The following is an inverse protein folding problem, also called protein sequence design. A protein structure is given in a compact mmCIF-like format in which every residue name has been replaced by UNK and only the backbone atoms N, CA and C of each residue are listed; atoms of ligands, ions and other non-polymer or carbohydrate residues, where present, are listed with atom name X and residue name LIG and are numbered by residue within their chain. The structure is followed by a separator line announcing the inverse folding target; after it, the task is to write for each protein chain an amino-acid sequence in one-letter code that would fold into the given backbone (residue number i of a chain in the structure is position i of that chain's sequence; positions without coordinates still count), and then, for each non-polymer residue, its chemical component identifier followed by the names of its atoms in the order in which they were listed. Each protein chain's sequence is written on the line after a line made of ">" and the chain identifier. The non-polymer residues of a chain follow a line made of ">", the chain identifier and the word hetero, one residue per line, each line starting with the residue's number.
data_IF_211931543798
#
_entry.id   IF_211931543798
#
_cell.length_a   1.000
_cell.length_b   1.000
_cell.length_c   1.000
_cell.angle_alpha   90.00
_cell.angle_beta   90.00
_cell.angle_gamma   90.00
#
_symmetry.space_group_name_H-M   'P 1'
#
loop_
_entity.id
_entity.type
_entity.pdbx_description
1 polymer ?
#
# COMPACT_ATOMS: atom_id res chain seq x y z
N UNK A 1 -36.41 -15.98 21.38
CA UNK A 1 -35.93 -16.45 20.46
C UNK A 1 -35.44 -15.97 19.28
N UNK A 2 -36.31 -15.49 18.53
CA UNK A 2 -36.03 -14.81 16.91
C UNK A 2 -34.93 -13.86 16.92
N UNK A 3 -34.44 -13.12 18.10
CA UNK A 3 -33.31 -12.03 18.09
C UNK A 3 -32.35 -12.75 18.66
N UNK A 4 -32.48 -13.86 19.34
CA UNK A 4 -30.86 -14.37 19.68
C UNK A 4 -30.42 -15.31 18.44
N UNK A 5 -31.45 -15.63 17.47
CA UNK A 5 -30.98 -16.07 16.30
C UNK A 5 -30.91 -15.38 15.43
N UNK A 6 -30.81 -13.66 14.82
CA UNK A 6 -30.38 -13.00 14.36
C UNK A 6 -29.31 -12.49 15.39
N UNK A 7 -28.57 -12.64 16.54
CA UNK A 7 -27.34 -12.26 16.83
C UNK A 7 -26.18 -13.28 16.83
N UNK A 8 -26.73 -14.23 16.67
CA UNK A 8 -25.61 -15.95 16.52
C UNK A 8 -25.50 -15.49 15.07
N UNK A 9 -26.15 -15.48 13.90
CA UNK A 9 -26.79 -15.16 12.62
C UNK A 9 -24.87 -13.77 12.28
N UNK A 10 -25.34 -12.55 13.10
CA UNK A 10 -24.34 -11.57 13.26
C UNK A 10 -23.17 -11.70 13.88
N UNK A 11 -22.68 -12.67 14.66
CA UNK A 11 -21.45 -12.82 15.67
C UNK A 11 -20.66 -13.69 14.23
N UNK A 12 -21.21 -15.06 13.85
CA UNK A 12 -20.66 -16.28 13.08
C UNK A 12 -20.20 -15.09 11.29
N UNK A 13 -20.86 -14.13 11.01
CA UNK A 13 -20.83 -13.34 10.04
C UNK A 13 -19.27 -12.57 9.71
N UNK A 14 -18.74 -12.31 11.09
CA UNK A 14 -17.35 -11.56 11.18
C UNK A 14 -15.68 -12.58 10.30
N UNK A 15 -15.76 -14.10 11.24
CA UNK A 15 -14.84 -14.82 10.79
C UNK A 15 -14.74 -14.35 9.09
N UNK A 16 -15.24 -14.25 8.46
CA UNK A 16 -14.97 -14.13 6.96
C UNK A 16 -13.98 -13.11 6.39
N UNK A 17 -14.40 -11.88 7.29
CA UNK A 17 -13.22 -10.81 7.26
C UNK A 17 -11.72 -10.24 7.39
N UNK A 18 -11.18 -10.88 5.88
CA UNK A 18 -9.47 -10.60 5.67
C UNK A 18 -9.53 -8.94 5.78
N UNK A 19 -9.50 -8.32 6.50
CA UNK A 19 -9.13 -6.85 6.41
C UNK A 19 -7.62 -6.26 6.32
N UNK A 20 -6.51 -6.93 6.20
CA UNK A 20 -5.53 -7.43 5.65
C UNK A 20 -4.86 -7.66 4.66
N UNK A 21 -4.98 -7.24 3.27
CA UNK A 21 -4.28 -7.99 2.39
C UNK A 21 -2.79 -8.62 2.32
N UNK A 22 -2.87 -9.66 2.12
CA UNK A 22 -1.07 -9.84 1.91
C UNK A 22 -0.51 -9.54 0.87
N UNK A 23 0.19 -8.19 1.07
CA UNK A 23 0.58 -7.00 0.27
C UNK A 23 1.71 -7.43 -0.95
N UNK A 24 2.42 -8.24 -0.14
CA UNK A 24 3.64 -8.36 -0.79
C UNK A 24 4.09 -9.50 -1.04
N UNK A 25 4.01 -10.56 -2.14
CA UNK A 25 4.76 -12.15 -2.70
C UNK A 25 6.51 -11.82 -1.84
N UNK A 26 6.32 -13.15 -1.84
CA UNK A 26 8.05 -13.33 -0.97
C UNK A 26 9.43 -12.60 -2.35
N UNK A 27 8.72 -12.45 -3.76
CA UNK A 27 9.89 -12.40 -4.83
C UNK A 27 9.14 -10.47 -5.11
N UNK A 28 8.61 -9.98 -3.71
CA UNK A 28 8.48 -8.93 -4.28
C UNK A 28 9.95 -8.24 -4.09
N UNK A 29 9.93 -6.78 -4.62
CA UNK A 29 11.18 -5.73 -4.65
C UNK A 29 11.02 -4.62 -4.04
N UNK A 30 12.10 -3.94 -3.34
CA UNK A 30 11.49 -3.02 -3.04
C UNK A 30 12.82 -2.21 -3.68
N UNK A 31 12.81 -0.97 -4.04
CA UNK A 31 14.21 -0.64 -5.05
C UNK A 31 13.86 1.21 -4.34
N UNK A 32 14.72 1.71 -3.88
CA UNK A 32 15.21 3.11 -3.92
C UNK A 32 15.11 4.30 -5.39
N UNK A 33 14.34 4.88 -5.78
CA UNK A 33 14.75 5.25 -7.14
C UNK A 33 15.47 6.60 -6.59
N UNK A 34 16.10 7.44 -7.26
CA UNK A 34 16.81 8.86 -7.05
C UNK A 34 16.49 9.67 -8.01
N UNK A 35 16.12 10.95 -8.26
CA UNK A 35 16.06 11.93 -9.42
C UNK A 35 16.90 12.86 -9.03
N UNK A 36 17.51 13.26 -10.08
CA UNK A 36 17.94 14.32 -9.78
C UNK A 36 17.59 15.51 -10.04
N UNK A 37 18.31 16.95 -9.84
CA UNK A 37 17.76 17.99 -9.82
C UNK A 37 17.22 18.52 -10.86
N UNK A 38 15.92 19.08 -10.59
CA UNK A 38 14.89 20.06 -11.84
C UNK A 38 14.93 21.29 -12.09
N UNK A 39 14.26 21.55 -12.95
CA UNK A 39 14.35 23.18 -12.98
C UNK A 39 13.71 24.32 -12.14
N UNK A 40 12.83 23.55 -11.29
CA UNK A 40 11.73 24.18 -10.59
C UNK A 40 12.17 24.50 -9.20
N UNK A 41 11.80 25.64 -8.47
CA UNK A 41 12.50 25.04 -6.99
C UNK A 41 12.06 24.25 -6.26
N UNK A 42 10.68 23.50 -6.38
CA UNK A 42 10.19 22.14 -5.44
C UNK A 42 11.14 21.16 -5.74
N UNK A 43 11.83 20.98 -7.10
CA UNK A 43 12.57 20.08 -7.75
C UNK A 43 14.22 20.01 -7.45
N UNK A 44 14.52 21.28 -7.61
CA UNK A 44 15.88 21.81 -7.71
C UNK A 44 17.01 20.92 -6.84
N UNK A 45 16.74 20.02 -5.67
CA UNK A 45 17.45 19.15 -5.07
C UNK A 45 17.33 17.54 -5.21
N UNK A 46 16.64 17.74 -6.43
CA UNK A 46 15.98 16.26 -6.69
C UNK A 46 15.05 15.61 -5.73
N UNK A 47 14.65 14.33 -6.27
CA UNK A 47 13.82 13.65 -5.54
C UNK A 47 14.08 11.99 -5.26
N UNK A 48 13.49 11.54 -4.26
CA UNK A 48 13.70 10.05 -3.55
C UNK A 48 12.21 9.54 -3.63
N UNK A 49 12.09 8.11 -4.48
CA UNK A 49 10.81 7.59 -4.52
C UNK A 49 10.99 6.01 -3.93
N UNK A 50 10.31 5.28 -3.61
CA UNK A 50 10.47 3.80 -3.27
C UNK A 50 9.23 3.02 -4.14
N UNK A 51 10.08 2.42 -5.36
CA UNK A 51 9.43 1.20 -6.13
C UNK A 51 9.18 0.35 -5.31
N UNK A 52 8.10 -0.40 -5.13
CA UNK A 52 7.55 -1.70 -4.91
C UNK A 52 7.07 -2.33 -6.04
N UNK A 53 7.83 -3.40 -6.14
CA UNK A 53 7.57 -4.50 -7.90
C UNK A 53 7.34 -5.89 -7.36
N UNK A 54 6.47 -5.96 -7.87
CA UNK A 54 6.00 -7.72 -7.15
C UNK A 54 5.02 -7.98 -8.45
N UNK A 55 5.66 -8.96 -9.27
CA UNK A 55 5.85 -9.73 -10.50
C UNK A 55 4.47 -11.00 -10.56
N UNK A 56 4.38 -11.13 -9.30
CA UNK A 56 3.83 -12.24 -8.88
C UNK A 56 2.59 -12.80 -8.70
N UNK A 57 2.18 -10.74 -8.39
CA UNK A 57 1.02 -9.86 -7.89
C UNK A 57 0.64 -9.16 -8.93
N UNK A 58 0.94 -8.85 -9.79
CA UNK A 58 1.01 -7.57 -11.01
C UNK A 58 1.17 -6.45 -10.39
N UNK A 59 1.89 -6.31 -9.11
CA UNK A 59 1.62 -5.18 -8.77
C UNK A 59 2.98 -4.55 -9.33
N UNK A 60 3.12 -2.73 -9.47
CA UNK A 60 4.50 -1.93 -9.94
C UNK A 60 3.85 -0.49 -9.31
N UNK A 61 4.15 -0.23 -8.67
CA UNK A 61 4.05 1.09 -7.74
C UNK A 61 5.27 1.48 -7.25
N UNK A 62 5.00 3.18 -7.15
CA UNK A 62 5.76 4.19 -6.49
C UNK A 62 5.51 5.42 -5.86
N UNK A 63 6.08 4.97 -4.50
CA UNK A 63 5.48 6.09 -3.61
C UNK A 63 7.11 7.09 -3.85
N UNK A 64 6.37 8.59 -3.69
CA UNK A 64 7.18 9.83 -3.59
C UNK A 64 7.36 9.64 -2.55
N UNK A 65 8.99 10.09 -1.67
CA UNK A 65 9.21 10.18 -0.78
C UNK A 65 10.19 11.40 -0.65
N UNK A 66 9.87 12.48 0.52
CA UNK A 66 10.17 13.51 0.96
C UNK A 66 9.25 14.76 0.00
N UNK A 67 8.30 14.04 -0.54
CA UNK A 67 7.40 15.39 -0.87
C UNK A 67 6.49 15.86 0.24
N UNK A 68 6.69 16.99 0.11
CA UNK A 68 5.89 18.28 0.60
C UNK A 68 4.62 17.77 1.61
N UNK A 69 4.55 17.91 2.96
CA UNK A 69 3.26 17.99 3.60
C UNK A 69 3.05 19.42 4.40
N UNK A 70 2.48 20.32 3.54
CA UNK A 70 2.26 21.41 3.94
C UNK A 70 0.87 21.03 4.04
#
# INVERSE_FOLDING_TARGET
>A
MKKIYFLLILLFSFEAIQAQDHLLSENAEISVLTVGPGNELNDAFGHSAFRIKDTSRGLDVVYGYGQYRF
#
